data_IF_084571685462
#
_entry.id   IF_084571685462
#
_cell.length_a   1.000
_cell.length_b   1.000
_cell.length_c   1.000
_cell.angle_alpha   90.00
_cell.angle_beta   90.00
_cell.angle_gamma   90.00
#
_symmetry.space_group_name_H-M   'P 1'
#
loop_
_entity.id
_entity.type
_entity.pdbx_description
1 polymer ?
#
# COMPACT_ATOMS: atom_id res chain seq x y z
N UNK A 1 -11.05 -19.79 -1.82
CA UNK A 1 -10.65 -18.15 -1.28
C UNK A 1 -10.60 -17.63 0.00
N UNK A 2 -9.40 -17.48 -0.04
CA UNK A 2 -8.49 -17.20 1.53
C UNK A 2 -9.17 -16.05 1.93
N UNK A 3 -10.22 -15.81 2.57
CA UNK A 3 -10.97 -14.81 3.40
C UNK A 3 -9.74 -14.01 4.58
N UNK A 4 -9.58 -12.87 3.92
CA UNK A 4 -8.82 -12.35 5.08
C UNK A 4 -9.17 -11.69 5.85
N UNK A 5 -9.27 -11.96 7.04
CA UNK A 5 -9.75 -11.26 8.41
C UNK A 5 -8.95 -9.86 8.42
N UNK A 6 -9.27 -8.59 8.81
CA UNK A 6 -8.84 -7.51 9.72
C UNK A 6 -8.29 -7.71 10.93
N UNK A 7 -6.79 -7.73 10.62
CA UNK A 7 -6.00 -7.96 11.96
C UNK A 7 -7.00 -7.06 13.36
N UNK A 8 -7.04 -6.21 12.87
CA UNK A 8 -7.62 -5.14 14.44
C UNK A 8 -9.20 -5.64 14.91
N UNK A 9 -9.73 -6.35 13.95
CA UNK A 9 -11.31 -6.49 14.52
C UNK A 9 -11.81 -7.70 13.98
N UNK A 10 -11.14 -8.65 13.24
CA UNK A 10 -11.25 -9.77 12.52
C UNK A 10 -12.34 -9.85 11.75
N UNK A 11 -13.31 -9.05 11.61
CA UNK A 11 -14.40 -8.88 10.53
C UNK A 11 -13.33 -8.95 9.18
N UNK A 12 -14.60 -9.56 8.15
CA UNK A 12 -13.73 -10.05 6.98
C UNK A 12 -13.59 -8.25 6.03
N UNK A 13 -12.34 -8.58 5.61
CA UNK A 13 -12.06 -7.66 4.86
C UNK A 13 -12.60 -7.48 3.19
N UNK A 14 -12.66 -6.29 2.89
CA UNK A 14 -13.21 -6.14 1.21
C UNK A 14 -12.04 -5.91 0.59
N UNK A 15 -12.23 -6.43 -0.76
CA UNK A 15 -10.86 -6.48 -1.88
C UNK A 15 -10.71 -5.57 -3.01
N UNK A 16 -10.28 -4.22 -3.24
CA UNK A 16 -10.19 -3.44 -3.56
C UNK A 16 -8.93 -2.97 -4.65
N UNK A 17 -8.98 -1.85 -5.10
CA UNK A 17 -7.86 -1.06 -5.52
C UNK A 17 -7.92 0.54 -5.20
N UNK A 18 -6.95 0.86 -5.18
CA UNK A 18 -6.85 2.85 -4.72
C UNK A 18 -7.28 3.06 -6.14
N UNK A 19 -8.29 3.58 -6.61
CA UNK A 19 -8.49 4.40 -7.40
C UNK A 19 -7.77 6.19 -7.65
N UNK A 20 -7.17 6.70 -8.44
CA UNK A 20 -6.72 8.06 -8.12
C UNK A 20 -7.52 8.89 -9.24
N UNK A 21 -8.22 9.54 -8.71
CA UNK A 21 -9.09 10.69 -9.50
C UNK A 21 -8.38 12.25 -9.69
N UNK A 22 -7.25 12.35 -9.09
CA UNK A 22 -6.11 13.72 -9.55
C UNK A 22 -4.86 13.37 -10.17
N UNK A 23 -3.83 14.18 -10.38
CA UNK A 23 -2.71 14.74 -10.99
C UNK A 23 -1.67 14.10 -10.61
N UNK A 24 -1.63 13.05 -9.22
CA UNK A 24 -0.53 12.71 -7.97
C UNK A 24 -0.22 11.50 -8.30
N UNK A 25 0.56 10.99 -8.07
CA UNK A 25 1.01 9.07 -7.81
C UNK A 25 1.17 9.10 -6.34
N UNK A 26 0.21 8.74 -6.03
CA UNK A 26 0.24 8.03 -4.47
C UNK A 26 0.21 6.43 -4.64
N UNK A 27 1.06 6.72 -3.63
CA UNK A 27 2.07 5.11 -2.97
C UNK A 27 2.87 5.37 -2.20
N UNK A 28 3.66 4.64 -1.83
CA UNK A 28 4.51 4.42 -0.41
C UNK A 28 5.93 5.13 -0.69
N UNK A 29 6.14 5.93 0.37
CA UNK A 29 7.69 6.78 -0.10
C UNK A 29 8.37 6.35 1.44
N UNK A 30 9.46 5.50 1.31
CA UNK A 30 10.20 5.46 2.80
C UNK A 30 10.80 6.34 2.88
N UNK A 31 10.64 6.65 4.72
CA UNK A 31 11.71 7.46 5.16
C UNK A 31 13.21 7.09 5.04
N UNK A 32 13.71 5.45 4.77
CA UNK A 32 15.07 5.38 4.58
C UNK A 32 15.42 5.82 3.29
N UNK A 33 14.63 6.79 2.25
CA UNK A 33 15.04 7.68 1.11
C UNK A 33 15.38 8.73 1.27
N UNK A 34 16.78 8.94 1.40
CA UNK A 34 17.43 10.10 1.73
C UNK A 34 17.71 11.29 1.03
N UNK A 35 17.83 10.89 -0.16
CA UNK A 35 18.08 11.63 -1.66
C UNK A 35 17.29 12.71 -2.20
N UNK A 36 17.63 13.30 -2.80
CA UNK A 36 16.67 14.78 -3.43
C UNK A 36 16.00 14.49 -4.40
N UNK A 37 16.06 12.94 -4.68
CA UNK A 37 14.80 11.78 -5.51
C UNK A 37 14.23 11.06 -4.94
N UNK A 38 12.71 11.24 -4.10
CA UNK A 38 11.84 10.26 -3.42
C UNK A 38 10.91 9.68 -4.53
N UNK A 39 11.18 8.36 -4.41
CA UNK A 39 10.59 7.71 -5.41
C UNK A 39 9.15 7.20 -4.92
N UNK A 40 8.18 7.05 -5.33
CA UNK A 40 6.83 6.26 -4.64
C UNK A 40 6.87 5.05 -5.29
N UNK A 41 6.81 3.82 -4.26
CA UNK A 41 6.58 2.67 -5.31
C UNK A 41 5.05 2.24 -4.76
N UNK A 42 4.41 1.79 -5.92
CA UNK A 42 3.04 2.12 -6.39
C UNK A 42 2.56 0.86 -5.63
N UNK A 43 1.28 1.46 -4.85
CA UNK A 43 0.14 0.31 -4.53
C UNK A 43 -0.48 -0.64 -5.68
N UNK A 44 -0.49 -2.05 -5.44
CA UNK A 44 -0.67 -3.09 -6.23
C UNK A 44 -2.51 -3.36 -6.05
N UNK A 45 -2.71 -3.44 -4.61
CA UNK A 45 -3.38 -4.13 -4.11
C UNK A 45 -4.05 -3.32 -2.65
N UNK A 46 -5.70 -3.38 -2.68
CA UNK A 46 -6.10 -2.77 -1.21
C UNK A 46 -6.80 -3.90 -0.56
N UNK A 47 -7.33 -3.84 0.72
CA UNK A 47 -8.35 -4.51 1.24
C UNK A 47 -8.82 -3.50 2.33
N UNK A 48 -10.00 -3.45 2.15
CA UNK A 48 -10.68 -2.18 3.59
C UNK A 48 -11.52 -3.05 4.76
N UNK A 49 -11.34 -2.86 5.56
CA UNK A 49 -12.28 -3.53 7.11
C UNK A 49 -13.88 -2.09 7.06
N UNK A 50 -14.68 -2.96 6.61
CA UNK A 50 -16.10 -2.24 6.25
C UNK A 50 -16.49 -1.89 7.91
N UNK A 51 -15.84 -2.45 8.35
CA UNK A 51 -16.44 -2.36 10.40
C UNK A 51 -15.53 -1.45 10.77
N UNK A 52 -14.69 -1.53 11.07
CA UNK A 52 -13.26 -0.08 11.93
C UNK A 52 -12.74 0.46 10.85
N UNK A 53 -12.70 0.28 9.64
CA UNK A 53 -11.83 1.19 8.73
C UNK A 53 -10.45 0.83 8.40
N UNK A 54 -10.03 0.19 8.91
CA UNK A 54 -8.78 -0.33 8.75
C UNK A 54 -8.07 -0.95 7.24
N UNK A 55 -7.36 0.07 6.97
CA UNK A 55 -6.84 -0.66 5.24
C UNK A 55 -5.35 -0.99 5.55
N UNK A 56 -5.69 -2.45 4.67
CA UNK A 56 -4.15 -2.92 3.85
C UNK A 56 -3.64 -2.68 2.85
N UNK A 57 -2.77 -2.39 2.48
CA UNK A 57 -2.15 -1.88 1.10
C UNK A 57 -1.18 -2.94 0.95
N UNK A 58 -1.10 -3.49 -0.35
CA UNK A 58 0.26 -3.89 -0.74
C UNK A 58 0.89 -3.30 -2.01
N UNK A 59 2.10 -3.09 -1.69
CA UNK A 59 2.98 -2.87 -2.78
C UNK A 59 3.90 -3.88 -3.49
N UNK A 60 4.35 -3.44 -4.69
CA UNK A 60 5.19 -4.65 -5.57
C UNK A 60 6.81 -4.91 -4.89
N UNK A 61 6.88 -5.93 -3.96
CA UNK A 61 8.06 -5.99 -3.18
C UNK A 61 9.55 -5.87 -4.06
N UNK A 62 9.89 -6.08 -5.09
CA UNK A 62 10.95 -6.15 -5.84
C UNK A 62 10.92 -4.36 -6.28
N UNK A 63 9.77 -3.74 -6.58
CA UNK A 63 10.25 -2.13 -6.66
C UNK A 63 10.20 -1.73 -5.56
N UNK A 64 9.84 -2.01 -4.67
CA UNK A 64 10.11 -1.39 -2.84
C UNK A 64 11.36 -2.20 -2.83
N UNK A 65 12.08 -2.63 -2.63
CA UNK A 65 13.38 -3.30 -2.78
C UNK A 65 14.28 -2.77 -3.57
N UNK A 66 14.04 -2.56 -4.61
CA UNK A 66 14.80 -1.48 -5.79
C UNK A 66 14.93 -0.28 -4.89
N UNK A 67 14.07 0.30 -4.69
CA UNK A 67 13.90 1.96 -3.92
C UNK A 67 14.39 2.26 -2.90
N UNK A 68 14.70 0.78 -1.90
CA UNK A 68 15.35 0.94 -0.73
C UNK A 68 16.94 0.88 -0.66
N UNK A 69 17.25 0.17 -2.11
CA UNK A 69 18.82 -0.25 -1.97
C UNK A 69 19.67 0.55 -2.94
N UNK A 70 18.94 1.58 -3.77
CA UNK A 70 19.16 2.84 -4.53
C UNK A 70 19.81 3.89 -2.99
N UNK A 71 21.19 3.87 -2.84
CA UNK A 71 21.63 4.76 -2.02
C UNK A 71 22.29 5.97 -2.60
#
# INVERSE_FOLDING_TARGET
METTACPKCKTQMDEGYMSWSGSGSSGYVSKKQTGMLRTVTKITLARACPNCGYVEMYLDPDELKQKLTEK
#
